data_IF_034518339355
#
_entry.id   IF_034518339355
#
_cell.length_a   1.000
_cell.length_b   1.000
_cell.length_c   1.000
_cell.angle_alpha   90.00
_cell.angle_beta   90.00
_cell.angle_gamma   90.00
#
_symmetry.space_group_name_H-M   'P 1'
#
loop_
_entity.id
_entity.type
_entity.pdbx_description
1 polymer ?
#
# COMPACT_ATOMS: atom_id res chain seq x y z
N UNK A 1 2.90 0.44 -26.92
CA UNK A 1 2.11 0.07 -25.65
C UNK A 1 1.68 -1.02 -25.46
N UNK A 2 1.85 -2.70 -25.57
CA UNK A 2 1.25 -3.88 -25.54
C UNK A 2 0.59 -4.13 -23.88
N UNK A 3 -0.17 -3.94 -23.57
CA UNK A 3 -0.64 -4.41 -22.34
C UNK A 3 -0.98 -5.61 -22.50
N UNK A 4 -0.12 -6.50 -22.44
CA UNK A 4 -0.01 -7.62 -22.51
C UNK A 4 -1.16 -8.52 -20.60
N UNK A 5 -2.08 -8.85 -21.08
CA UNK A 5 -3.12 -9.24 -20.05
C UNK A 5 -2.26 -9.91 -18.71
N UNK A 6 -2.57 -9.20 -17.45
CA UNK A 6 -2.02 -9.97 -16.84
C UNK A 6 -3.15 -11.43 -16.74
N UNK A 7 -2.42 -12.39 -16.16
CA UNK A 7 -2.69 -13.43 -16.04
C UNK A 7 -3.95 -13.71 -15.10
N UNK A 8 -5.04 -14.62 -15.48
CA UNK A 8 -6.30 -14.53 -14.67
C UNK A 8 -5.92 -14.83 -12.73
N UNK A 9 -5.02 -15.60 -12.89
CA UNK A 9 -3.89 -15.73 -11.70
C UNK A 9 -3.73 -14.52 -11.06
N UNK A 10 -2.97 -13.84 -11.61
CA UNK A 10 -2.13 -12.37 -10.98
C UNK A 10 -3.49 -11.57 -10.51
N UNK A 11 -4.49 -11.18 -11.21
CA UNK A 11 -5.43 -10.62 -11.80
C UNK A 11 -6.63 -10.72 -10.15
N UNK A 12 -6.71 -12.44 -9.94
CA UNK A 12 -7.51 -11.88 -8.38
C UNK A 12 -6.38 -12.42 -6.82
N UNK A 13 -5.05 -12.19 -7.25
CA UNK A 13 -4.29 -12.54 -6.44
C UNK A 13 -4.04 -10.71 -6.25
N UNK A 14 -3.77 -10.24 -7.07
CA UNK A 14 -3.94 -8.38 -6.67
C UNK A 14 -4.68 -7.79 -5.74
N UNK A 15 -6.28 -8.04 -6.35
CA UNK A 15 -7.40 -8.10 -5.88
C UNK A 15 -7.50 -8.47 -4.39
N UNK A 16 -7.66 -9.58 -3.93
CA UNK A 16 -7.08 -10.21 -2.89
C UNK A 16 -5.82 -9.85 -1.76
N UNK A 17 -4.91 -9.43 -2.35
CA UNK A 17 -4.15 -8.51 -1.76
C UNK A 17 -4.41 -7.02 -1.33
N UNK A 18 -5.02 -6.52 -2.34
CA UNK A 18 -5.47 -5.17 -2.24
C UNK A 18 -6.72 -4.88 -1.02
N UNK A 19 -7.73 -6.13 -1.26
CA UNK A 19 -8.52 -6.17 -0.41
C UNK A 19 -7.86 -6.55 1.54
N UNK A 20 -6.66 -7.15 1.59
CA UNK A 20 -6.03 -7.65 2.64
C UNK A 20 -5.48 -5.90 3.52
N UNK A 21 -4.99 -5.25 2.33
CA UNK A 21 -4.25 -4.09 2.71
C UNK A 21 -5.55 -3.11 3.07
N UNK A 22 -6.39 -3.11 2.01
CA UNK A 22 -7.39 -1.62 2.85
C UNK A 22 -8.28 -2.44 4.06
N UNK A 23 -8.18 -3.61 4.26
CA UNK A 23 -8.81 -4.12 5.37
C UNK A 23 -7.65 -3.66 6.92
N UNK A 24 -6.48 -4.11 6.46
CA UNK A 24 -5.22 -3.09 7.98
C UNK A 24 -5.52 -1.72 7.80
N UNK A 25 -5.71 -1.27 6.54
CA UNK A 25 -5.58 0.39 6.65
C UNK A 25 -7.31 1.08 7.48
N UNK A 26 -8.37 0.29 6.95
CA UNK A 26 -9.44 0.13 7.51
C UNK A 26 -9.41 0.24 9.34
N UNK A 27 -9.12 -1.08 9.92
CA UNK A 27 -8.88 -1.32 11.13
C UNK A 27 -7.57 -0.28 11.51
N UNK A 28 -7.05 0.17 11.51
CA UNK A 28 -5.86 0.88 11.98
C UNK A 28 -4.66 0.06 12.50
N UNK A 29 -4.84 -1.03 11.94
CA UNK A 29 -3.97 -2.02 12.11
C UNK A 29 -2.09 -1.81 12.00
N UNK A 30 -1.90 -0.82 13.01
CA UNK A 30 -0.87 -0.13 12.75
C UNK A 30 0.49 -0.86 13.02
N UNK A 31 0.79 -2.21 13.40
CA UNK A 31 1.67 -3.38 13.68
C UNK A 31 1.82 -4.09 12.11
N UNK A 32 0.68 -3.95 11.09
CA UNK A 32 0.51 -4.34 9.94
C UNK A 32 0.68 -3.08 8.76
N UNK A 33 1.30 -1.87 9.39
CA UNK A 33 1.43 -0.85 8.43
C UNK A 33 2.81 -1.20 7.56
N UNK A 34 3.72 -2.01 7.89
CA UNK A 34 4.85 -2.07 7.12
C UNK A 34 4.23 -3.05 6.02
N UNK A 35 3.38 -3.64 6.00
CA UNK A 35 3.07 -4.59 4.81
C UNK A 35 2.12 -3.51 3.88
N UNK A 36 1.36 -2.75 4.39
CA UNK A 36 0.99 -1.63 3.34
C UNK A 36 1.55 -1.28 3.03
N UNK A 37 2.85 -0.14 3.34
CA UNK A 37 3.93 0.53 2.77
C UNK A 37 4.37 -0.62 2.10
N UNK A 38 4.90 -1.49 2.01
CA UNK A 38 5.22 -2.56 0.43
C UNK A 38 4.76 -2.85 -0.24
N UNK A 39 3.35 -2.97 0.03
CA UNK A 39 2.24 -2.67 -1.15
C UNK A 39 2.08 -1.84 -1.80
N UNK A 40 2.15 -0.61 -1.28
CA UNK A 40 2.16 0.43 -2.30
C UNK A 40 3.84 1.04 -2.78
N UNK A 41 4.74 0.79 -2.03
CA UNK A 41 5.89 0.85 -2.99
C UNK A 41 5.64 -0.06 -4.46
N UNK A 42 5.86 -1.09 -3.99
CA UNK A 42 5.95 -1.96 -5.30
C UNK A 42 4.93 -1.47 -6.18
N UNK A 43 3.55 -1.57 -5.67
CA UNK A 43 2.97 -0.54 -7.26
C UNK A 43 3.15 0.37 -7.65
N UNK A 44 3.79 1.59 -6.50
CA UNK A 44 3.70 3.09 -7.55
C UNK A 44 5.41 2.81 -8.44
N UNK A 45 6.16 1.30 -7.94
CA UNK A 45 7.71 0.99 -9.03
C UNK A 45 6.89 0.31 -9.71
N UNK A 46 5.76 -0.40 -10.21
CA UNK A 46 5.30 -0.98 -11.36
C UNK A 46 4.62 -0.16 -12.32
N UNK A 47 4.00 0.78 -11.41
CA UNK A 47 3.16 1.90 -12.08
C UNK A 47 2.99 3.05 -11.72
N UNK A 48 3.89 3.64 -12.46
CA UNK A 48 4.08 5.15 -12.00
C UNK A 48 3.27 6.04 -12.17
N UNK A 49 2.47 5.93 -13.18
CA UNK A 49 1.15 6.37 -13.62
C UNK A 49 -0.37 6.24 -13.29
N UNK A 50 -0.53 5.12 -12.48
CA UNK A 50 -1.50 4.44 -11.23
C UNK A 50 -1.99 5.79 -10.50
N UNK A 51 -1.39 6.38 -9.51
CA UNK A 51 -1.29 7.67 -8.94
C UNK A 51 -0.02 8.86 -8.97
N UNK A 52 -1.34 10.35 -9.06
CA UNK A 52 0.24 11.36 -9.08
C UNK A 52 1.33 10.89 -8.32
N UNK A 53 2.62 11.32 -8.17
CA UNK A 53 3.72 10.89 -7.22
C UNK A 53 3.35 11.81 -6.18
N UNK A 54 2.72 13.18 -5.53
CA UNK A 54 2.72 13.65 -4.41
C UNK A 54 1.28 13.11 -3.94
N UNK A 55 0.36 12.86 -4.71
CA UNK A 55 -0.74 12.19 -4.12
C UNK A 55 0.12 10.41 -3.06
N UNK A 56 0.94 9.68 -3.93
CA UNK A 56 2.03 8.51 -3.20
C UNK A 56 2.27 8.74 -1.95
N UNK A 57 3.07 10.13 -2.29
CA UNK A 57 3.94 10.62 -1.52
C UNK A 57 3.05 10.80 -0.01
N UNK A 58 2.35 11.48 -0.16
CA UNK A 58 1.07 12.04 0.99
C UNK A 58 0.79 10.93 1.93
N UNK A 59 0.32 9.41 1.01
CA UNK A 59 -0.11 8.73 1.46
C UNK A 59 0.95 7.59 2.75
N UNK A 60 2.12 7.87 1.68
CA UNK A 60 3.31 6.65 2.14
C UNK A 60 4.07 7.97 4.00
N UNK A 61 3.96 9.28 3.55
CA UNK A 61 4.09 10.16 4.45
C UNK A 61 3.00 9.78 5.59
N UNK A 62 2.34 10.10 5.42
CA UNK A 62 1.37 9.84 6.56
C UNK A 62 1.33 8.55 7.00
N UNK A 63 1.20 7.17 6.31
CA UNK A 63 1.52 5.91 7.04
C UNK A 63 2.82 5.77 7.99
N UNK A 64 3.77 6.31 7.75
CA UNK A 64 5.30 6.29 8.35
C UNK A 64 4.79 7.11 9.60
N UNK A 65 4.44 8.31 9.85
CA UNK A 65 4.24 9.47 10.94
C UNK A 65 2.92 8.37 11.60
N UNK A 66 1.97 7.60 11.05
CA UNK A 66 1.05 7.02 12.02
C UNK A 66 1.92 5.85 12.86
N UNK A 67 2.65 4.80 12.48
CA UNK A 67 3.98 4.28 12.65
C UNK A 67 4.36 4.38 13.96
N UNK A 68 5.37 5.70 13.75
CA UNK A 68 6.09 6.17 14.34
C UNK A 68 5.61 7.06 15.51
N UNK A 69 4.11 7.36 15.87
CA UNK A 69 3.89 8.32 16.42
C UNK A 69 3.11 7.24 17.74
N UNK A 70 2.57 6.12 17.30
CA UNK A 70 2.86 4.77 17.95
C UNK A 70 3.22 4.64 18.93
N UNK A 71 4.69 4.06 18.37
CA UNK A 71 6.48 3.59 19.20
C UNK A 71 6.19 5.36 19.96
N UNK A 72 6.27 6.19 19.61
CA UNK A 72 6.47 7.37 20.89
C UNK A 72 5.41 7.01 22.04
N UNK A 73 4.45 7.12 21.28
CA UNK A 73 2.96 6.90 22.30
C UNK A 73 3.39 5.28 23.64
N UNK A 74 3.94 4.69 23.54
CA UNK A 74 4.18 3.75 23.98
C UNK A 74 5.36 3.50 24.96
N UNK A 75 6.40 4.92 24.78
CA UNK A 75 7.37 5.40 25.45
C UNK A 75 6.77 6.13 26.72
#
# INVERSE_FOLDING_TARGET
MDSQPLSLEDTWRLRVTSAQVYSIVKNRDVENFERVMGFLEATYRLLPGLVAPIKHMKIMFGLKTMTALRFVQCT
#
